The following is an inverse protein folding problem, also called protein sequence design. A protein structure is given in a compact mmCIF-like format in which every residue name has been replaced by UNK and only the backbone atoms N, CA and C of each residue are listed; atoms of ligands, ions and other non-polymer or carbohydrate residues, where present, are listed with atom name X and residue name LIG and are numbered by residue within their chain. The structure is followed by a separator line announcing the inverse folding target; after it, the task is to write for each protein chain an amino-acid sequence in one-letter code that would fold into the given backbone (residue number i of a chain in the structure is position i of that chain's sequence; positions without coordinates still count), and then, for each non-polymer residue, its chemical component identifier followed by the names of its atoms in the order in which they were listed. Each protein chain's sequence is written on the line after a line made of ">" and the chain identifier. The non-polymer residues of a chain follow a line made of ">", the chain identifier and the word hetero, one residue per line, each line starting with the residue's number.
data_IF_582723572475
#
_entry.id   IF_582723572475
#
_cell.length_a   1.000
_cell.length_b   1.000
_cell.length_c   1.000
_cell.angle_alpha   90.00
_cell.angle_beta   90.00
_cell.angle_gamma   90.00
#
_symmetry.space_group_name_H-M   'P 1'
#
loop_
_entity.id
_entity.type
_entity.pdbx_description
1 polymer ?
#
# COMPACT_ATOMS: atom_id res chain seq x y z
N UNK A 1 0.64 -7.18 15.35
CA UNK A 1 -0.93 -7.45 14.76
C UNK A 1 -1.26 -8.66 15.69
N UNK A 2 -2.60 -9.11 15.41
CA UNK A 2 -3.80 -9.90 16.41
C UNK A 2 -3.11 -11.03 16.45
N UNK A 3 -3.16 -11.94 14.96
CA UNK A 3 -2.58 -13.21 14.80
C UNK A 3 -1.20 -13.45 15.18
N UNK A 4 -0.75 -12.43 14.67
CA UNK A 4 1.02 -13.30 14.70
C UNK A 4 1.19 -13.04 16.68
N UNK A 5 0.40 -12.23 17.80
CA UNK A 5 0.55 -12.45 19.03
C UNK A 5 0.19 -13.71 19.36
N UNK A 6 -0.86 -14.16 18.84
CA UNK A 6 -1.65 -15.24 19.23
C UNK A 6 -0.61 -16.88 19.24
N UNK A 7 -0.27 -16.42 17.63
CA UNK A 7 1.24 -17.84 16.91
C UNK A 7 2.18 -17.35 18.30
N UNK A 8 2.69 -15.96 18.99
CA UNK A 8 3.51 -16.13 19.52
C UNK A 8 3.38 -16.94 21.24
N UNK A 9 2.20 -16.47 21.36
CA UNK A 9 1.77 -17.18 22.73
C UNK A 9 1.86 -18.76 22.75
N UNK A 10 1.11 -19.19 21.37
CA UNK A 10 1.07 -21.25 21.56
C UNK A 10 2.45 -21.25 21.28
N UNK A 11 3.33 -20.82 20.26
CA UNK A 11 5.11 -21.05 20.47
C UNK A 11 5.67 -20.58 21.64
N UNK A 12 5.33 -20.56 22.54
CA UNK A 12 6.09 -20.08 24.04
C UNK A 12 5.82 -21.67 24.57
N UNK A 13 5.12 -22.51 24.87
CA UNK A 13 4.65 -23.45 25.30
C UNK A 13 5.83 -24.57 25.09
N UNK A 14 6.31 -24.66 23.96
CA UNK A 14 7.33 -25.73 23.97
C UNK A 14 8.59 -24.90 23.48
N UNK A 15 9.20 -23.34 23.72
CA UNK A 15 9.81 -22.86 23.30
C UNK A 15 10.46 -22.41 22.61
N UNK A 16 9.33 -22.65 21.28
CA UNK A 16 10.04 -22.44 19.93
C UNK A 16 10.22 -21.24 19.33
N UNK A 17 11.15 -20.91 18.36
CA UNK A 17 11.93 -19.27 17.45
C UNK A 17 11.22 -19.19 17.20
N UNK A 18 10.53 -18.08 17.20
CA UNK A 18 10.07 -17.60 15.98
C UNK A 18 10.54 -16.31 15.01
N UNK A 19 10.33 -15.89 13.80
CA UNK A 19 10.47 -15.09 13.16
C UNK A 19 9.10 -14.63 12.65
N UNK A 20 8.76 -13.01 13.00
CA UNK A 20 7.40 -12.81 12.61
C UNK A 20 7.30 -11.28 11.85
N UNK A 21 6.69 -11.92 10.22
CA UNK A 21 6.56 -10.25 9.66
C UNK A 21 4.78 -10.13 9.16
N UNK A 22 5.04 -8.80 10.07
CA UNK A 22 3.47 -8.64 10.53
C UNK A 22 2.43 -7.92 9.93
N UNK A 23 3.14 -7.02 8.68
CA UNK A 23 2.45 -6.26 7.89
C UNK A 23 2.55 -4.92 8.58
N UNK A 24 2.40 -3.86 7.84
CA UNK A 24 2.52 -2.41 8.06
C UNK A 24 1.81 -1.29 7.68
N UNK A 25 1.72 0.17 8.58
CA UNK A 25 1.48 1.30 7.84
C UNK A 25 2.32 2.17 7.04
N UNK A 26 3.20 1.93 5.91
CA UNK A 26 3.92 2.75 5.89
C UNK A 26 3.71 3.81 5.36
N UNK A 27 4.67 4.73 6.07
CA UNK A 27 4.78 6.59 5.41
C UNK A 27 5.64 6.73 4.13
N UNK A 28 5.04 7.64 3.11
CA UNK A 28 5.57 8.34 1.65
C UNK A 28 5.65 9.49 2.15
N UNK A 29 6.93 9.97 2.19
CA UNK A 29 6.98 10.96 2.28
C UNK A 29 7.53 12.03 1.57
N UNK A 30 7.23 13.42 0.97
CA UNK A 30 7.62 14.01 -0.15
C UNK A 30 7.66 15.19 0.39
N UNK A 31 8.83 15.83 -0.06
CA UNK A 31 9.48 16.89 0.85
C UNK A 31 9.47 17.83 -0.63
N UNK A 32 9.76 19.78 -0.62
CA UNK A 32 9.31 20.30 -1.27
C UNK A 32 10.59 20.41 -2.43
N UNK A 33 11.82 20.12 -2.57
CA UNK A 33 12.83 19.53 -3.37
C UNK A 33 12.93 18.16 -4.08
N UNK A 34 11.69 17.99 -3.99
CA UNK A 34 11.16 16.26 -4.65
C UNK A 34 11.20 16.63 -6.09
N UNK A 35 11.37 16.11 -7.19
CA UNK A 35 10.92 15.60 -8.45
C UNK A 35 9.60 14.85 -8.27
N UNK A 36 8.59 16.08 -8.77
CA UNK A 36 6.99 15.55 -8.25
C UNK A 36 6.67 14.54 -9.27
N UNK A 37 6.78 14.52 -10.40
CA UNK A 37 6.57 13.00 -11.12
C UNK A 37 7.31 11.94 -10.56
N UNK A 38 8.44 12.02 -10.50
CA UNK A 38 8.69 10.31 -9.85
C UNK A 38 8.06 10.45 -8.54
N UNK A 39 7.87 11.50 -8.12
CA UNK A 39 6.68 11.21 -6.25
C UNK A 39 6.08 10.43 -6.39
N UNK A 40 4.79 10.64 -7.95
CA UNK A 40 3.90 10.35 -8.25
C UNK A 40 3.95 9.14 -8.40
N UNK A 41 4.93 8.51 -9.66
CA UNK A 41 5.13 7.78 -10.58
C UNK A 41 5.78 5.83 -8.76
N UNK A 42 6.39 6.68 -8.05
CA UNK A 42 6.67 5.71 -6.62
C UNK A 42 5.46 5.60 -6.14
N UNK A 43 4.40 7.04 -5.69
CA UNK A 43 3.34 6.42 -4.92
C UNK A 43 2.23 5.78 -5.29
N UNK A 44 2.14 5.47 -7.55
CA UNK A 44 1.98 4.52 -7.62
C UNK A 44 2.17 2.91 -7.12
N UNK A 45 3.55 2.97 -7.88
CA UNK A 45 4.07 1.62 -7.17
C UNK A 45 3.36 1.12 -6.11
N UNK A 46 3.96 1.78 -5.19
CA UNK A 46 4.05 1.49 -3.56
C UNK A 46 2.42 1.26 -3.12
N UNK A 47 1.69 2.43 -3.33
CA UNK A 47 0.44 2.22 -3.03
C UNK A 47 -0.62 0.88 -3.76
N UNK A 48 -0.71 1.03 -5.13
CA UNK A 48 -1.67 0.47 -5.76
C UNK A 48 -1.36 -1.03 -6.16
N UNK A 49 0.03 -1.42 -6.23
CA UNK A 49 0.44 -2.99 -6.37
C UNK A 49 -0.25 -3.95 -5.97
N UNK A 50 -0.45 -4.76 -6.69
CA UNK A 50 -1.34 -5.68 -6.05
C UNK A 50 -2.79 -4.90 -5.17
N UNK A 51 -3.67 -4.44 -5.99
CA UNK A 51 -4.68 -3.33 -5.12
C UNK A 51 -4.11 -3.28 -3.51
N UNK A 52 -3.28 -2.88 -3.51
CA UNK A 52 -2.42 -1.98 -2.50
C UNK A 52 -2.31 -3.37 -1.14
N UNK A 53 -2.36 -4.62 -1.43
CA UNK A 53 -2.78 -5.91 -0.81
C UNK A 53 -1.27 -6.57 -0.62
N UNK A 54 -0.15 -5.84 -0.10
CA UNK A 54 1.14 -5.83 0.28
C UNK A 54 1.72 -5.49 1.45
N UNK A 55 2.22 -6.04 2.37
CA UNK A 55 2.59 -5.99 3.56
C UNK A 55 3.74 -4.14 3.67
N UNK A 56 4.09 -4.29 2.68
CA UNK A 56 4.78 -2.80 2.73
C UNK A 56 4.53 -1.41 1.77
N UNK A 57 3.06 -1.67 1.56
CA UNK A 57 2.01 -0.49 0.81
C UNK A 57 2.36 0.88 1.47
N UNK A 58 2.45 1.70 1.08
CA UNK A 58 2.50 3.67 1.75
C UNK A 58 1.11 3.70 1.68
N UNK A 59 0.45 3.84 2.86
CA UNK A 59 -0.68 3.66 3.71
C UNK A 59 -1.11 4.98 4.09
N UNK A 60 -0.17 5.96 4.09
CA UNK A 60 0.30 7.53 4.78
C UNK A 60 1.28 8.10 3.43
N UNK A 61 0.33 9.23 3.19
CA UNK A 61 1.21 10.03 2.54
C UNK A 61 1.23 11.45 3.31
N UNK A 62 2.70 12.11 2.90
CA UNK A 62 2.93 13.18 4.29
C UNK A 62 4.04 13.63 3.15
N UNK A 63 2.59 15.46 2.83
CA UNK A 63 3.67 16.30 1.66
C UNK A 63 3.62 17.27 2.39
N UNK A 64 4.64 17.91 2.23
CA UNK A 64 5.41 19.22 2.63
C UNK A 64 4.54 20.50 2.03
N UNK A 65 4.01 21.56 2.52
CA UNK A 65 2.79 22.05 2.27
C UNK A 65 3.20 22.88 0.80
N UNK A 66 4.38 23.18 0.47
CA UNK A 66 4.47 24.02 -0.25
C UNK A 66 4.83 23.06 -2.15
N UNK A 67 4.66 22.26 -1.86
CA UNK A 67 4.30 20.97 -3.16
C UNK A 67 3.24 20.41 -2.69
N UNK A 68 2.12 20.33 -1.76
CA UNK A 68 0.93 19.73 -1.90
C UNK A 68 -0.18 19.78 -2.71
N UNK A 69 -0.45 20.54 -3.28
CA UNK A 69 -1.95 20.83 -3.95
C UNK A 69 -1.24 20.38 -5.34
N UNK A 70 -0.16 20.68 -5.66
CA UNK A 70 0.38 19.77 -7.11
C UNK A 70 0.50 18.59 -6.69
N UNK A 71 1.37 18.10 -6.30
CA UNK A 71 1.60 16.42 -5.88
C UNK A 71 -0.10 15.74 -5.58
N UNK A 72 -0.77 16.26 -5.02
CA UNK A 72 -2.38 15.54 -4.68
C UNK A 72 -2.95 15.85 -6.50
N UNK A 73 -3.03 16.89 -6.89
CA UNK A 73 -3.74 16.93 -8.44
C UNK A 73 -2.79 15.96 -9.58
N UNK A 74 -1.38 16.01 -9.33
CA UNK A 74 -0.64 15.19 -10.16
C UNK A 74 -1.49 13.54 -9.94
N UNK A 75 -1.28 13.32 -8.66
CA UNK A 75 -1.52 11.62 -8.05
C UNK A 75 -3.01 11.11 -8.11
N UNK A 76 -3.91 12.66 -8.50
CA UNK A 76 -5.15 12.28 -8.91
C UNK A 76 -5.28 11.97 -10.15
N UNK A 77 -4.63 12.82 -11.35
CA UNK A 77 -4.53 12.50 -12.59
C UNK A 77 -3.85 11.13 -13.04
N UNK A 78 -3.33 10.82 -12.26
CA UNK A 78 -2.24 9.53 -12.24
C UNK A 78 -3.00 8.27 -12.12
N UNK A 79 -4.03 8.21 -10.74
CA UNK A 79 -4.75 6.95 -10.59
C UNK A 79 -5.85 7.31 -11.11
N UNK A 80 -6.85 8.19 -11.39
CA UNK A 80 -7.45 7.91 -12.43
C UNK A 80 -7.58 7.20 -14.13
N UNK A 81 -6.04 7.11 -14.63
CA UNK A 81 -5.50 6.01 -15.45
C UNK A 81 -5.54 5.01 -15.29
N UNK A 82 -5.51 4.58 -14.06
CA UNK A 82 -5.94 2.99 -13.39
C UNK A 82 -7.08 2.17 -13.83
N UNK A 83 -6.99 1.19 -14.83
CA UNK A 83 -7.44 0.46 -15.41
C UNK A 83 -8.19 -0.81 -14.34
N UNK A 84 -9.12 -0.73 -14.05
CA UNK A 84 -9.39 -1.87 -13.03
C UNK A 84 -10.07 -2.97 -13.69
N UNK A 85 -10.07 -4.44 -13.45
CA UNK A 85 -10.77 -5.42 -14.35
C UNK A 85 -10.32 -6.93 -13.53
N UNK A 86 -10.12 -7.91 -14.68
CA UNK A 86 -9.88 -9.18 -14.75
C UNK A 86 -8.06 -9.27 -14.94
N UNK A 87 -7.20 -9.52 -13.75
CA UNK A 87 -5.95 -9.41 -13.67
C UNK A 87 -5.29 -10.47 -15.27
N UNK A 88 -6.09 -11.28 -15.63
CA UNK A 88 -5.50 -11.69 -17.20
C UNK A 88 -5.73 -11.09 -18.16
N UNK A 89 -6.95 -9.80 -18.50
CA UNK A 89 -6.68 -8.89 -19.44
C UNK A 89 -5.75 -8.05 -19.48
N UNK A 90 -5.39 -7.59 -21.20
CA UNK A 90 -4.43 -6.49 -21.58
C UNK A 90 -4.39 -5.93 -21.04
N UNK A 91 -3.87 -4.82 -20.32
CA UNK A 91 -4.06 -3.23 -19.99
C UNK A 91 -4.39 -3.08 -18.50
N UNK A 92 -5.27 -3.75 -18.22
CA UNK A 92 -5.88 -4.23 -16.49
C UNK A 92 -4.63 -3.60 -16.17
N UNK A 93 -4.67 -2.71 -14.64
CA UNK A 93 -3.67 -2.43 -14.39
C UNK A 93 -3.81 -2.68 -12.31
N UNK A 94 -5.30 -2.88 -12.16
CA UNK A 94 -5.70 -3.23 -10.71
C UNK A 94 -6.42 -4.46 -10.86
N UNK A 95 -6.02 -5.45 -10.02
CA UNK A 95 -7.09 -6.64 -10.03
C UNK A 95 -7.90 -6.52 -8.72
N UNK A 96 -8.87 -7.49 -8.43
CA UNK A 96 -9.70 -7.36 -7.32
C UNK A 96 -8.91 -7.53 -5.52
N UNK A 97 -9.84 -7.12 -5.34
CA UNK A 97 -9.04 -7.96 -4.05
C UNK A 97 -9.55 -9.42 -3.60
N UNK A 98 -8.99 -9.66 -2.04
CA UNK A 98 -8.53 -11.58 -1.85
C UNK A 98 -10.10 -11.89 -1.83
N UNK A 99 -10.76 -11.17 -1.37
CA UNK A 99 -12.04 -11.61 -0.90
C UNK A 99 -13.29 -10.78 -0.04
N UNK A 100 -14.46 -10.71 -0.43
CA UNK A 100 -15.26 -10.23 -0.01
C UNK A 100 -15.19 -9.58 1.44
N UNK A 101 -14.41 -10.14 2.04
CA UNK A 101 -14.48 -10.10 4.04
C UNK A 101 -13.29 -8.84 3.48
N UNK A 102 -11.93 -9.09 2.74
CA UNK A 102 -11.63 -7.74 2.89
C UNK A 102 -12.32 -6.51 1.64
N UNK A 103 -13.02 -6.47 0.71
CA UNK A 103 -14.04 -5.68 0.38
C UNK A 103 -14.75 -4.91 1.41
N UNK A 104 -15.45 -5.57 2.61
CA UNK A 104 -16.32 -5.34 3.37
C UNK A 104 -15.58 -4.25 4.46
N UNK A 105 -14.32 -4.64 4.41
CA UNK A 105 -13.15 -3.56 5.55
C UNK A 105 -13.10 -2.79 4.90
N UNK A 106 -12.85 -2.12 3.87
CA UNK A 106 -12.37 -0.93 2.79
C UNK A 106 -13.45 0.27 3.25
#
# INVERSE_FOLDING_TARGET
>A
TEIGRQLMEQCAKDIKKVSLELGGNAPFIVFDDADLDKAVEGALASKFRNAGQTCVCANRLYVQDGVYDRFAEKLQQAVSKLHIGDGLDNGVTIGPLIDEKAVAKM
#
